data_IF_960182670522
#
_entry.id   IF_960182670522
#
_cell.length_a   1.000
_cell.length_b   1.000
_cell.length_c   1.000
_cell.angle_alpha   90.00
_cell.angle_beta   90.00
_cell.angle_gamma   90.00
#
_symmetry.space_group_name_H-M   'P 1'
#
loop_
_entity.id
_entity.type
_entity.pdbx_description
1 polymer ?
#
# COMPACT_ATOMS: atom_id res chain seq x y z
N UNK A 1 24.20 -12.70 -14.96
CA UNK A 1 23.53 -12.07 -14.71
C UNK A 1 23.23 -12.20 -14.88
N UNK A 2 22.97 -11.43 -15.17
CA UNK A 2 22.98 -10.89 -15.68
C UNK A 2 22.34 -10.51 -15.90
N UNK A 3 21.84 -10.02 -16.02
CA UNK A 3 21.37 -9.25 -16.46
C UNK A 3 21.43 -8.65 -16.53
N UNK A 4 20.71 -8.78 -16.84
CA UNK A 4 20.48 -8.01 -17.23
C UNK A 4 20.26 -7.17 -17.69
N UNK A 5 20.15 -7.49 -17.66
CA UNK A 5 19.75 -7.04 -17.99
C UNK A 5 19.63 -6.23 -18.00
N UNK A 6 19.27 -6.07 -18.49
CA UNK A 6 19.36 -5.58 -19.08
C UNK A 6 18.59 -4.58 -19.83
N UNK A 7 18.35 -4.35 -20.13
CA UNK A 7 18.53 -3.41 -20.15
C UNK A 7 17.86 -2.91 -20.93
N UNK A 8 17.91 -3.09 -21.09
CA UNK A 8 18.73 -2.17 -21.55
C UNK A 8 18.35 -0.98 -21.93
N UNK A 9 18.48 -0.70 -22.21
CA UNK A 9 17.98 0.19 -22.56
C UNK A 9 17.94 0.62 -23.22
N UNK A 10 17.50 0.76 -22.75
CA UNK A 10 16.80 1.79 -22.69
C UNK A 10 16.03 1.78 -23.11
N UNK A 11 16.09 1.82 -23.00
CA UNK A 11 15.33 2.31 -23.19
C UNK A 11 14.70 2.78 -22.26
N UNK A 12 14.78 3.27 -22.39
CA UNK A 12 14.63 3.90 -21.50
C UNK A 12 14.48 4.24 -20.60
N UNK A 13 13.62 5.09 -20.39
CA UNK A 13 13.38 4.88 -18.97
C UNK A 13 13.19 4.07 -18.22
N UNK A 14 13.95 3.16 -18.09
CA UNK A 14 13.31 1.69 -17.06
C UNK A 14 13.22 2.39 -15.75
N UNK A 15 12.35 1.80 -15.07
CA UNK A 15 11.86 2.30 -13.90
C UNK A 15 12.30 1.48 -13.14
N UNK A 16 12.95 2.15 -11.98
CA UNK A 16 13.72 1.07 -10.39
C UNK A 16 12.47 1.11 -9.42
N UNK A 17 12.72 -0.33 -9.05
CA UNK A 17 12.01 -0.21 -7.77
C UNK A 17 12.32 -0.70 -6.87
N UNK A 18 12.35 -0.41 -5.43
CA UNK A 18 12.95 -1.21 -4.61
C UNK A 18 11.98 -1.77 -3.38
N UNK A 19 12.10 -2.67 -2.99
CA UNK A 19 11.54 -3.39 -2.21
C UNK A 19 12.11 -3.62 -0.61
N UNK A 20 10.98 -3.23 0.13
CA UNK A 20 11.49 -2.46 1.55
C UNK A 20 10.56 -3.33 2.57
N UNK A 21 11.27 -4.24 3.46
CA UNK A 21 10.64 -5.15 4.50
C UNK A 21 10.21 -4.32 5.34
N UNK A 22 8.59 -4.26 5.77
CA UNK A 22 8.38 -3.85 6.81
C UNK A 22 7.97 -4.31 7.90
N UNK A 23 8.96 -5.74 8.22
CA UNK A 23 8.38 -6.75 9.67
C UNK A 23 7.21 -7.67 9.34
N UNK A 24 7.35 -7.72 10.54
CA UNK A 24 6.05 -9.22 10.29
C UNK A 24 4.42 -9.07 10.06
N UNK A 25 3.85 -9.48 9.36
CA UNK A 25 2.32 -9.57 9.40
C UNK A 25 1.30 -9.51 10.88
N UNK A 26 2.36 -10.01 11.54
CA UNK A 26 1.56 -10.43 12.96
C UNK A 26 1.53 -9.07 13.93
N UNK A 27 2.18 -8.20 12.86
CA UNK A 27 2.38 -6.59 14.14
C UNK A 27 1.14 -6.10 13.50
N UNK A 28 -0.05 -6.44 12.26
CA UNK A 28 -1.05 -5.77 11.60
C UNK A 28 -2.29 -6.64 12.70
N UNK A 29 -3.10 -6.27 13.38
CA UNK A 29 -4.26 -6.97 13.60
C UNK A 29 -4.97 -7.54 12.39
N UNK A 30 -5.45 -8.56 12.21
CA UNK A 30 -6.90 -8.70 11.25
C UNK A 30 -7.93 -7.30 11.45
N UNK A 31 -8.26 -6.62 10.56
CA UNK A 31 -9.15 -6.25 10.15
C UNK A 31 -8.30 -4.50 10.56
N UNK A 32 -7.61 -4.20 10.57
CA UNK A 32 -6.60 -2.89 10.99
C UNK A 32 -5.66 -2.98 10.38
N UNK A 33 -5.14 -1.26 10.32
CA UNK A 33 -4.29 -0.56 9.62
C UNK A 33 -2.64 -0.37 10.36
N UNK A 34 -1.89 -0.05 9.57
CA UNK A 34 -0.63 0.56 10.20
C UNK A 34 -0.11 1.46 9.47
N UNK A 35 0.54 2.44 10.09
CA UNK A 35 1.68 3.89 9.03
C UNK A 35 3.40 2.75 9.41
N UNK A 36 3.73 3.35 8.29
CA UNK A 36 4.90 2.99 7.76
C UNK A 36 5.73 4.21 7.18
N UNK A 37 6.92 3.66 7.21
CA UNK A 37 7.92 5.01 6.34
C UNK A 37 8.83 4.21 5.60
N UNK A 38 8.37 4.41 3.94
CA UNK A 38 9.49 3.26 3.25
C UNK A 38 9.60 4.16 2.04
N UNK A 39 11.14 4.65 1.95
CA UNK A 39 11.49 5.04 1.35
C UNK A 39 11.00 6.55 1.17
N UNK A 40 10.90 7.11 2.35
CA UNK A 40 10.39 8.46 2.23
C UNK A 40 9.58 8.58 2.10
N UNK A 41 8.44 7.62 1.87
CA UNK A 41 6.98 8.07 1.46
C UNK A 41 6.56 7.11 3.03
N UNK A 42 5.49 7.72 2.69
CA UNK A 42 3.98 7.48 4.04
C UNK A 42 3.58 6.65 3.41
N UNK A 43 2.97 5.37 4.46
CA UNK A 43 2.34 4.28 3.55
C UNK A 43 1.52 3.71 5.00
N UNK A 44 -0.06 3.42 4.71
CA UNK A 44 -0.73 2.52 5.37
C UNK A 44 -0.96 1.38 4.62
N UNK A 45 -0.49 0.28 5.44
CA UNK A 45 -1.28 -0.80 5.04
C UNK A 45 -1.94 -1.95 5.45
N UNK A 46 -2.75 -2.22 5.15
CA UNK A 46 -4.14 -2.73 5.75
C UNK A 46 -4.27 -4.43 5.82
N UNK A 47 -4.33 -5.21 6.64
CA UNK A 47 -4.69 -6.54 6.89
C UNK A 47 -6.28 -6.92 6.99
N UNK A 48 -6.73 -7.31 6.28
CA UNK A 48 -8.29 -7.50 6.27
C UNK A 48 -8.27 -8.91 6.87
N UNK A 49 -10.01 -8.96 7.45
CA UNK A 49 -10.63 -10.13 8.22
C UNK A 49 -9.72 -11.72 7.01
N UNK A 50 -10.56 -11.11 5.95
CA UNK A 50 -10.23 -12.34 4.48
C UNK A 50 -8.82 -13.04 4.68
N UNK A 51 -7.61 -12.06 5.08
CA UNK A 51 -6.48 -12.79 4.88
C UNK A 51 -5.99 -11.85 3.57
N UNK A 52 -6.23 -10.61 3.15
CA UNK A 52 -5.19 -9.66 2.59
C UNK A 52 -5.14 -9.00 2.82
N UNK A 53 -3.95 -8.34 2.02
CA UNK A 53 -3.15 -7.59 2.53
C UNK A 53 -2.70 -6.32 1.11
N UNK A 54 -3.17 -5.24 2.25
CA UNK A 54 -2.79 -3.70 0.52
C UNK A 54 -2.15 -2.91 1.52
N UNK A 55 -1.35 -2.05 0.08
CA UNK A 55 -0.45 -0.90 0.94
C UNK A 55 -1.18 0.02 0.26
N UNK A 56 -1.47 1.67 0.81
CA UNK A 56 -2.34 2.45 0.11
C UNK A 56 -1.29 3.65 0.45
N UNK A 57 -1.32 4.99 -0.25
CA UNK A 57 -1.17 5.86 0.62
C UNK A 57 -1.49 6.45 2.13
N UNK A 58 -0.43 6.65 2.75
CA UNK A 58 -1.06 7.14 4.17
C UNK A 58 -2.34 8.13 4.98
N UNK A 59 -2.37 9.27 3.58
CA UNK A 59 -2.92 10.37 4.05
C UNK A 59 -4.55 9.97 3.07
N UNK A 60 -5.38 10.47 3.07
CA UNK A 60 -6.87 10.59 2.44
C UNK A 60 -6.66 11.90 1.15
N UNK A 61 -6.70 11.94 0.32
CA UNK A 61 -6.31 12.51 -0.85
C UNK A 61 -7.37 13.66 -0.35
N UNK A 62 -8.81 13.81 0.30
CA UNK A 62 -9.55 14.51 1.03
C UNK A 62 -8.86 15.98 1.80
N UNK A 63 -8.66 15.40 2.94
CA UNK A 63 -8.56 16.05 3.71
C UNK A 63 -6.97 15.49 4.41
N UNK A 64 -6.10 15.06 4.32
CA UNK A 64 -5.12 14.18 4.78
C UNK A 64 -5.04 13.42 6.21
N UNK A 65 -6.76 12.84 6.43
CA UNK A 65 -6.97 12.11 7.07
C UNK A 65 -5.79 10.78 7.59
N UNK A 66 -6.08 10.53 8.43
CA UNK A 66 -5.00 9.32 8.86
C UNK A 66 -5.93 8.24 7.85
N UNK A 67 -5.84 7.42 7.30
CA UNK A 67 -6.11 5.99 6.48
C UNK A 67 -5.94 5.09 7.76
N UNK A 68 -4.91 4.98 7.81
CA UNK A 68 -4.81 3.72 8.93
C UNK A 68 -5.46 3.67 9.87
N UNK A 69 -6.56 4.78 10.81
CA UNK A 69 -7.28 4.51 11.40
C UNK A 69 -8.54 4.32 10.87
N UNK A 70 -8.67 4.29 9.95
CA UNK A 70 -10.15 4.23 9.34
C UNK A 70 -10.75 2.78 9.60
N UNK A 71 -11.58 2.34 9.05
CA UNK A 71 -12.60 1.16 9.23
C UNK A 71 -12.45 0.31 8.06
N UNK A 72 -12.24 -0.61 8.24
CA UNK A 72 -11.89 -1.99 7.03
C UNK A 72 -13.24 -2.96 7.14
N UNK A 73 -14.11 -2.70 6.15
CA UNK A 73 -14.92 -3.96 5.84
C UNK A 73 -14.40 -4.83 4.44
N UNK A 74 -14.28 -6.33 4.46
CA UNK A 74 -13.89 -6.88 3.41
C UNK A 74 -12.88 -6.28 2.52
N UNK A 75 -12.82 -5.85 1.44
CA UNK A 75 -11.56 -4.89 0.85
C UNK A 75 -11.61 -3.83 0.92
N UNK A 76 -12.85 -2.58 1.62
CA UNK A 76 -13.37 -1.56 1.02
C UNK A 76 -13.27 -0.93 2.97
N UNK A 77 -12.22 0.50 2.62
CA UNK A 77 -12.18 1.20 3.70
C UNK A 77 -12.53 2.16 3.97
N UNK A 78 -13.27 2.77 5.23
CA UNK A 78 -13.50 4.13 5.48
C UNK A 78 -12.91 4.78 6.21
N UNK A 79 -12.49 6.56 5.23
CA UNK A 79 -11.58 7.38 6.21
C UNK A 79 -12.34 7.91 6.89
N UNK A 80 -11.81 7.96 8.14
CA UNK A 80 -12.42 8.24 9.76
C UNK A 80 -12.88 9.89 9.35
N UNK A 81 -12.30 10.65 8.49
CA UNK A 81 -12.96 11.98 8.33
C UNK A 81 -13.71 12.06 7.08
N UNK A 82 -14.99 12.40 7.24
CA UNK A 82 -16.04 12.77 6.21
C UNK A 82 -16.52 11.34 5.20
N UNK A 83 -16.08 9.96 5.95
CA UNK A 83 -16.34 8.71 5.37
C UNK A 83 -16.30 8.17 3.88
N UNK A 84 -15.12 8.97 3.31
CA UNK A 84 -14.78 8.81 2.03
C UNK A 84 -14.38 7.52 1.90
N UNK A 85 -14.45 6.53 0.75
CA UNK A 85 -14.68 5.38 1.18
C UNK A 85 -13.69 4.83 -0.07
N UNK A 86 -12.79 3.84 0.08
CA UNK A 86 -11.79 3.00 -1.48
C UNK A 86 -11.80 1.95 -1.24
N UNK A 87 -11.31 1.75 -2.36
CA UNK A 87 -11.29 -0.15 -2.98
C UNK A 87 -9.65 -0.28 -2.59
N UNK A 88 -9.66 -1.31 -1.57
CA UNK A 88 -8.17 -0.98 -1.13
C UNK A 88 -7.54 -1.92 -2.11
N UNK A 89 -8.19 -2.89 -3.12
CA UNK A 89 -7.43 -4.16 -3.97
C UNK A 89 -6.98 -2.62 -5.41
N UNK A 90 -7.63 -1.78 -5.56
CA UNK A 90 -7.46 -0.84 -6.66
C UNK A 90 -7.11 0.68 -6.42
N UNK A 91 -7.40 0.93 -5.12
CA UNK A 91 -7.41 2.34 -4.72
C UNK A 91 -8.26 3.56 -5.30
N UNK A 92 -9.73 3.01 -5.85
CA UNK A 92 -10.76 3.47 -6.76
C UNK A 92 -11.53 3.95 -5.25
N UNK A 93 -11.88 5.36 -5.97
CA UNK A 93 -13.00 5.66 -4.74
C UNK A 93 -14.47 5.34 -5.28
N UNK A 94 -14.88 4.60 -4.24
CA UNK A 94 -16.52 4.26 -3.85
C UNK A 94 -17.26 5.47 -3.73
N UNK A 95 -16.86 6.40 -2.54
CA UNK A 95 -17.65 7.34 -2.23
C UNK A 95 -16.05 8.68 -2.29
N UNK A 96 -16.56 9.77 -2.84
CA UNK A 96 -15.20 10.89 -3.04
C UNK A 96 -14.88 10.98 -4.18
N UNK A 97 -13.56 12.12 -4.63
CA UNK A 97 -13.93 12.64 -5.44
C UNK A 97 -12.29 12.04 -6.20
N UNK A 98 -11.58 11.49 -5.35
CA UNK A 98 -10.28 11.11 -6.23
C UNK A 98 -9.94 9.48 -5.01
N UNK A 99 -9.52 8.75 -5.90
CA UNK A 99 -8.88 7.28 -5.18
C UNK A 99 -7.85 7.70 -4.22
N UNK A 100 -6.88 6.79 -3.97
CA UNK A 100 -5.78 6.58 -3.63
C UNK A 100 -4.65 5.56 -4.22
N UNK A 101 -3.26 6.03 -3.86
CA UNK A 101 -2.52 5.27 -4.52
C UNK A 101 -2.17 4.07 -4.07
N UNK A 102 -1.85 3.11 -4.99
CA UNK A 102 -1.96 2.11 -3.85
C UNK A 102 -0.49 1.03 -4.11
N UNK A 103 0.72 0.39 -3.34
CA UNK A 103 1.38 0.29 -3.42
C UNK A 103 1.37 -1.95 -3.95
N UNK A 104 2.26 -2.29 -4.29
CA UNK A 104 2.23 -4.07 -4.41
C UNK A 104 3.18 -4.01 -3.10
N UNK A 105 2.14 -5.14 -2.61
CA UNK A 105 3.12 -5.36 -0.87
C UNK A 105 2.75 -7.06 -1.26
N UNK A 106 3.49 -8.19 -0.52
CA UNK A 106 3.49 -9.40 -0.55
C UNK A 106 4.22 -9.92 0.75
N UNK A 107 3.59 -11.03 1.17
CA UNK A 107 4.31 -11.96 2.31
C UNK A 107 5.31 -12.69 1.87
N UNK A 108 6.31 -12.97 2.70
CA UNK A 108 7.12 -13.97 2.35
C UNK A 108 7.36 -14.94 2.90
N UNK A 109 8.16 -16.08 2.73
CA UNK A 109 8.40 -17.51 3.41
C UNK A 109 8.28 -17.00 4.51
N UNK A 110 9.00 -16.11 5.68
CA UNK A 110 9.06 -15.83 7.31
C UNK A 110 7.75 -15.24 7.74
N UNK A 111 6.90 -14.93 6.30
CA UNK A 111 5.75 -14.12 7.15
C UNK A 111 6.02 -12.80 6.85
N UNK A 112 6.55 -12.31 6.35
CA UNK A 112 6.99 -10.80 6.78
C UNK A 112 6.54 -9.89 5.09
N UNK A 113 5.94 -8.84 5.80
CA UNK A 113 5.66 -7.86 4.74
C UNK A 113 6.72 -7.04 3.91
N UNK A 114 6.53 -7.62 2.63
CA UNK A 114 7.63 -6.69 1.70
C UNK A 114 6.72 -5.89 0.49
N UNK A 115 7.43 -4.70 0.52
CA UNK A 115 6.70 -3.32 0.09
C UNK A 115 7.45 -3.01 -1.16
N UNK A 116 6.77 -2.86 -2.15
CA UNK A 116 7.72 -2.64 -3.38
C UNK A 116 7.39 -0.87 -3.69
N UNK A 117 8.39 -0.07 -3.96
CA UNK A 117 8.54 1.21 -3.83
C UNK A 117 8.99 1.84 -5.62
N UNK A 118 8.24 1.97 -6.13
CA UNK A 118 8.70 2.56 -7.76
C UNK A 118 9.49 3.97 -7.23
N UNK A 119 10.72 3.91 -8.26
CA UNK A 119 11.77 4.72 -7.59
C UNK A 119 11.67 5.84 -8.82
N UNK A 120 10.80 6.16 -9.94
CA UNK A 120 11.18 6.95 -11.00
C UNK A 120 11.41 8.50 -10.75
#
# INVERSE_FOLDING_TARGET
MTVNMVNPGGLGAARSTVEVKLGPLSSIPPGEGRNFVADGEKIAVFRTRGGGIFAIQAECPHRRGPLADGLVGGTTLICPLHSWKFDLATGNALFGDCGVKTYPVRIDEAEEMILTIDQT
#
